data_IF_958953142433
#
_entry.id   IF_958953142433
#
_cell.length_a   1.000
_cell.length_b   1.000
_cell.length_c   1.000
_cell.angle_alpha   90.00
_cell.angle_beta   90.00
_cell.angle_gamma   90.00
#
_symmetry.space_group_name_H-M   'P 1'
#
loop_
_entity.id
_entity.type
_entity.pdbx_description
1 polymer ?
#
# COMPACT_ATOMS: atom_id res chain seq x y z
N UNK A 1 47.20 -35.36 11.08
CA UNK A 1 46.36 -35.61 9.12
C UNK A 1 45.34 -34.97 10.05
N UNK A 2 45.00 -33.67 10.63
CA UNK A 2 45.23 -32.36 9.84
C UNK A 2 44.20 -31.69 9.03
N UNK A 3 43.91 -30.76 9.21
CA UNK A 3 43.82 -29.45 10.04
C UNK A 3 42.70 -28.56 9.88
N UNK A 4 42.08 -28.06 11.12
CA UNK A 4 41.60 -26.75 11.41
C UNK A 4 42.25 -25.64 10.39
N UNK A 5 41.16 -24.45 10.65
CA UNK A 5 41.37 -23.05 10.51
C UNK A 5 39.86 -22.55 9.52
N UNK A 6 39.20 -22.19 10.30
CA UNK A 6 38.96 -20.73 11.01
C UNK A 6 38.71 -19.30 10.20
N UNK A 7 37.31 -18.66 10.79
CA UNK A 7 36.78 -17.79 10.62
C UNK A 7 37.48 -16.51 10.04
N UNK A 8 37.28 -15.11 9.42
CA UNK A 8 37.33 -14.04 9.50
C UNK A 8 36.72 -13.50 8.11
N UNK A 9 35.36 -12.96 8.70
CA UNK A 9 34.99 -11.49 9.28
C UNK A 9 35.69 -10.36 8.49
N UNK A 10 34.67 -9.48 7.80
CA UNK A 10 34.81 -7.97 7.08
C UNK A 10 34.19 -7.19 6.56
N UNK A 11 32.98 -7.07 6.35
CA UNK A 11 32.80 -5.76 6.45
C UNK A 11 32.40 -5.07 5.44
N UNK A 12 31.55 -3.57 5.08
CA UNK A 12 30.44 -3.59 5.42
C UNK A 12 29.33 -2.14 4.17
N UNK A 13 28.59 -3.10 3.68
CA UNK A 13 27.78 -1.96 3.19
C UNK A 13 26.69 -1.63 3.71
N UNK A 14 27.31 0.32 4.11
CA UNK A 14 26.27 1.51 4.16
C UNK A 14 25.14 1.47 4.37
N UNK A 15 24.91 2.01 5.69
CA UNK A 15 23.14 2.25 6.14
C UNK A 15 22.58 3.26 4.82
N UNK A 16 21.77 2.46 4.33
CA UNK A 16 20.64 3.80 3.83
C UNK A 16 19.70 4.38 5.12
N UNK A 17 20.24 5.24 5.74
CA UNK A 17 18.48 6.07 6.25
C UNK A 17 17.57 5.85 6.22
N UNK A 18 16.86 4.78 6.95
CA UNK A 18 15.47 4.86 6.88
C UNK A 18 14.73 6.41 7.47
N UNK A 19 14.55 6.78 6.68
CA UNK A 19 13.72 7.69 6.32
C UNK A 19 12.23 7.82 6.84
N UNK A 20 12.42 7.50 8.47
CA UNK A 20 11.19 7.18 8.93
C UNK A 20 9.85 8.37 8.32
N UNK A 21 8.96 7.71 7.98
CA UNK A 21 7.46 8.37 7.77
C UNK A 21 7.07 9.08 9.03
N UNK A 22 7.01 10.85 9.47
CA UNK A 22 7.08 11.29 10.38
C UNK A 22 5.01 11.48 10.36
N UNK A 23 4.52 11.41 11.21
CA UNK A 23 3.17 11.33 11.72
C UNK A 23 2.74 13.04 11.76
N UNK A 24 2.05 13.70 11.27
CA UNK A 24 1.99 15.23 11.45
C UNK A 24 1.24 15.29 12.58
N UNK A 25 1.21 16.47 12.95
CA UNK A 25 0.78 17.74 13.64
C UNK A 25 0.63 19.18 13.52
N UNK A 26 -0.82 19.57 13.25
CA UNK A 26 -0.64 21.37 13.60
C UNK A 26 -1.66 21.40 14.76
N UNK A 27 -0.57 22.66 16.07
CA UNK A 27 -1.15 23.86 16.00
C UNK A 27 -0.06 24.53 16.54
N UNK A 28 -0.08 25.80 15.84
CA UNK A 28 0.00 27.02 16.74
C UNK A 28 1.04 27.53 18.03
N UNK A 29 2.10 28.26 17.67
CA UNK A 29 2.32 29.21 18.48
C UNK A 29 3.53 30.15 17.99
N UNK A 30 3.13 31.49 17.80
CA UNK A 30 4.17 32.89 17.41
C UNK A 30 5.51 33.05 17.97
N UNK A 31 6.95 33.36 17.49
CA UNK A 31 7.12 34.58 17.65
C UNK A 31 8.37 34.55 16.73
N UNK A 32 8.65 35.98 16.09
CA UNK A 32 9.42 36.89 14.83
C UNK A 32 10.83 36.31 15.36
N UNK A 33 11.33 36.18 13.89
CA UNK A 33 13.13 36.38 13.76
C UNK A 33 13.72 36.47 12.24
N UNK A 34 13.86 37.65 11.96
CA UNK A 34 14.04 37.94 10.58
C UNK A 34 15.70 37.18 10.19
N UNK A 35 15.28 35.98 9.90
CA UNK A 35 16.26 35.33 8.52
C UNK A 35 16.08 35.13 7.10
N UNK A 36 16.60 36.09 5.91
CA UNK A 36 16.74 36.15 4.58
C UNK A 36 17.07 34.08 4.32
N UNK A 37 16.18 33.45 4.17
CA UNK A 37 16.26 32.27 3.58
C UNK A 37 15.68 31.93 2.36
N UNK A 38 15.49 31.66 1.25
CA UNK A 38 14.96 30.90 -0.14
C UNK A 38 14.16 29.74 0.16
N UNK A 39 12.64 30.28 0.66
CA UNK A 39 11.94 29.57 0.90
C UNK A 39 11.77 28.69 -0.33
N UNK A 40 12.51 28.15 -1.53
CA UNK A 40 11.93 27.15 -2.45
C UNK A 40 10.85 27.08 -1.86
N UNK A 41 9.56 26.68 -2.84
CA UNK A 41 7.97 26.32 -2.51
C UNK A 41 8.52 24.83 -2.59
N UNK A 42 7.75 24.06 -0.97
CA UNK A 42 7.39 22.68 -0.77
C UNK A 42 6.93 22.79 -2.03
N UNK A 43 7.10 21.82 -3.31
CA UNK A 43 6.51 20.96 -3.75
C UNK A 43 5.65 20.36 -3.36
N UNK A 44 4.27 20.76 -3.11
CA UNK A 44 2.97 19.63 -3.61
C UNK A 44 3.18 19.22 -4.07
N UNK A 45 3.54 17.84 -4.07
CA UNK A 45 3.39 16.86 -5.08
C UNK A 45 1.70 17.26 -5.33
N UNK A 46 1.84 17.76 -6.85
CA UNK A 46 0.62 17.57 -7.68
C UNK A 46 0.47 15.95 -7.68
N UNK A 47 -0.39 15.61 -6.60
CA UNK A 47 -1.26 14.43 -7.00
C UNK A 47 -2.45 14.09 -7.27
N UNK A 48 -2.67 13.88 -8.94
CA UNK A 48 -3.75 13.95 -9.50
C UNK A 48 -4.54 12.86 -9.18
N UNK A 49 -5.01 12.70 -8.07
CA UNK A 49 -5.98 11.90 -8.10
C UNK A 49 -7.68 12.08 -8.25
N UNK A 50 -8.33 10.58 -8.69
CA UNK A 50 -9.47 10.89 -9.10
C UNK A 50 -10.46 11.14 -8.20
N UNK A 51 -11.45 11.71 -8.60
CA UNK A 51 -12.64 11.27 -7.77
C UNK A 51 -13.01 10.24 -7.22
N UNK A 52 -13.37 9.59 -5.91
CA UNK A 52 -14.00 8.38 -5.82
C UNK A 52 -15.18 7.48 -6.62
N UNK A 53 -16.10 8.51 -7.19
CA UNK A 53 -16.95 7.96 -8.24
C UNK A 53 -16.44 7.14 -9.53
N UNK A 54 -15.18 8.02 -9.80
CA UNK A 54 -14.29 7.56 -11.13
C UNK A 54 -13.68 6.11 -10.92
N UNK A 55 -12.92 6.02 -9.17
CA UNK A 55 -12.10 4.93 -8.87
C UNK A 55 -12.89 3.73 -8.64
N UNK A 56 -13.87 3.97 -8.33
CA UNK A 56 -14.91 3.11 -7.69
C UNK A 56 -15.36 2.36 -9.27
N UNK A 57 -15.65 3.20 -10.28
CA UNK A 57 -16.12 2.66 -11.60
C UNK A 57 -15.23 2.00 -11.97
N UNK A 58 -13.87 2.37 -12.03
CA UNK A 58 -12.68 1.80 -12.95
C UNK A 58 -12.22 0.55 -11.77
N UNK A 59 -12.50 0.23 -10.64
CA UNK A 59 -12.43 -0.94 -9.65
C UNK A 59 -13.14 -2.06 -9.80
N UNK A 60 -12.63 -3.10 -10.59
CA UNK A 60 -13.42 -4.34 -10.43
C UNK A 60 -14.13 -4.81 -9.30
N UNK A 61 -13.18 -4.90 -8.43
CA UNK A 61 -13.42 -4.88 -6.55
C UNK A 61 -12.82 -4.00 -5.72
N UNK A 62 -13.98 -3.89 -4.66
CA UNK A 62 -13.68 -3.02 -3.71
C UNK A 62 -13.83 -3.52 -2.59
N UNK A 63 -12.47 -3.61 -1.44
CA UNK A 63 -12.66 -4.63 -0.09
C UNK A 63 -12.08 -3.53 0.93
N UNK A 64 -12.73 -4.23 2.20
CA UNK A 64 -12.28 -3.34 3.16
C UNK A 64 -11.30 -4.72 3.79
N UNK A 65 -10.17 -4.53 4.77
CA UNK A 65 -9.32 -5.04 5.31
C UNK A 65 -7.98 -4.76 6.18
N UNK A 66 -7.46 -5.35 6.53
CA UNK A 66 -6.24 -5.22 7.37
C UNK A 66 -4.94 -5.97 6.72
N UNK A 67 -4.31 -5.20 6.87
CA UNK A 67 -2.64 -6.19 6.31
C UNK A 67 -2.49 -6.45 7.52
N UNK A 68 -2.18 -8.36 6.78
CA UNK A 68 -1.50 -9.02 7.83
C UNK A 68 -0.38 -9.30 7.82
N UNK A 69 0.33 -9.26 6.55
CA UNK A 69 1.83 -9.61 6.21
C UNK A 69 2.04 -9.39 5.25
N UNK A 70 3.45 -8.67 4.82
CA UNK A 70 3.67 -7.99 4.24
C UNK A 70 4.83 -8.95 3.58
N UNK A 71 4.31 -9.72 1.57
CA UNK A 71 4.86 -10.83 0.97
C UNK A 71 6.47 -10.39 0.95
N UNK A 72 6.16 -9.95 -0.59
CA UNK A 72 7.09 -9.84 -1.90
C UNK A 72 7.06 -8.29 -2.29
N UNK A 73 8.50 -7.81 -2.99
CA UNK A 73 8.99 -6.98 -3.97
C UNK A 73 8.70 -7.58 -4.97
N UNK A 74 7.79 -6.69 -5.80
CA UNK A 74 8.23 -7.01 -7.40
C UNK A 74 9.27 -6.11 -7.55
N UNK A 75 10.88 -6.70 -7.99
CA UNK A 75 11.66 -5.77 -8.72
C UNK A 75 11.41 -5.31 -9.83
N UNK A 76 10.65 -5.59 -10.78
CA UNK A 76 10.50 -5.33 -12.27
C UNK A 76 9.61 -4.22 -12.44
N UNK A 77 8.30 -3.68 -11.27
CA UNK A 77 7.69 -2.92 -11.73
C UNK A 77 8.00 -2.01 -10.30
N UNK A 78 8.96 -1.98 -9.37
CA UNK A 78 9.12 -1.67 -7.81
C UNK A 78 8.24 -1.40 -6.81
N UNK A 79 7.37 -2.36 -6.90
CA UNK A 79 6.46 -3.20 -6.35
C UNK A 79 5.95 -3.91 -4.58
N UNK A 80 5.42 -3.88 -3.68
CA UNK A 80 5.21 -4.80 -3.49
C UNK A 80 4.14 -5.55 -3.05
N UNK A 81 3.45 -6.97 -2.66
CA UNK A 81 2.69 -7.40 -2.28
C UNK A 81 2.48 -7.90 -0.84
N UNK A 82 1.33 -7.53 -0.38
CA UNK A 82 0.45 -7.57 0.83
C UNK A 82 -0.47 -8.70 1.53
N UNK A 83 -0.23 -9.76 2.25
CA UNK A 83 -1.24 -10.57 2.29
C UNK A 83 -2.26 -9.74 3.56
N UNK A 84 -3.80 -9.80 2.74
CA UNK A 84 -4.94 -8.96 3.64
C UNK A 84 -5.82 -9.89 3.85
N UNK A 85 -6.24 -9.74 5.34
CA UNK A 85 -7.39 -10.42 5.85
C UNK A 85 -8.90 -9.26 5.51
N UNK A 86 -9.45 -10.20 4.28
CA UNK A 86 -11.04 -9.40 4.48
C UNK A 86 -11.63 -9.23 5.80
N UNK A 87 -12.96 -8.41 5.77
CA UNK A 87 -14.00 -7.62 6.48
C UNK A 87 -14.79 -7.76 5.62
N UNK A 88 -15.34 -7.13 4.91
CA UNK A 88 -16.33 -7.19 3.90
C UNK A 88 -15.48 -6.16 2.86
N UNK A 89 -16.56 -7.05 0.94
CA UNK A 89 -16.62 -6.71 0.19
C UNK A 89 -17.34 -5.96 0.13
N UNK A 90 -16.99 -4.71 -0.52
CA UNK A 90 -18.16 -3.65 -0.88
C UNK A 90 -18.33 -4.03 -2.76
N UNK A 91 -17.74 -4.40 -3.27
CA UNK A 91 -18.05 -5.23 -4.71
C UNK A 91 -17.26 -5.72 -5.16
N UNK A 92 -17.34 -6.47 -6.11
CA UNK A 92 -16.85 -7.53 -7.45
C UNK A 92 -16.91 -8.76 -6.59
N UNK A 93 -17.43 -8.78 -5.32
CA UNK A 93 -17.66 -10.04 -4.93
C UNK A 93 -17.28 -11.76 -5.67
N UNK A 94 -18.20 -11.41 -6.19
CA UNK A 94 -18.65 -12.48 -7.23
C UNK A 94 -17.35 -12.86 -8.98
N UNK A 95 -16.48 -12.01 -8.88
CA UNK A 95 -15.57 -11.59 -9.64
C UNK A 95 -14.32 -12.07 -9.08
N UNK A 96 -14.31 -12.31 -7.63
CA UNK A 96 -12.51 -12.90 -6.70
C UNK A 96 -13.35 -14.51 -7.13
N UNK A 97 -12.50 -15.10 -7.40
CA UNK A 97 -12.56 -16.58 -8.15
C UNK A 97 -11.89 -17.27 -6.27
N UNK A 98 -12.57 -18.45 -6.41
CA UNK A 98 -11.94 -19.10 -5.24
C UNK A 98 -10.91 -19.28 -5.16
N UNK A 99 -10.14 -19.58 -6.39
CA UNK A 99 -8.29 -19.13 -6.34
C UNK A 99 -7.47 -18.28 -5.80
N UNK A 100 -8.24 -17.40 -5.69
CA UNK A 100 -7.64 -16.05 -4.97
C UNK A 100 -7.45 -15.87 -3.88
N UNK A 101 -8.17 -16.64 -3.00
CA UNK A 101 -8.84 -17.04 -1.66
C UNK A 101 -7.94 -17.67 -1.08
N UNK A 102 -6.96 -17.35 -0.04
CA UNK A 102 -6.13 -17.53 0.77
C UNK A 102 -6.56 -18.34 2.19
N UNK A 103 -5.89 -19.06 2.99
CA UNK A 103 -5.88 -19.04 4.26
C UNK A 103 -7.55 -19.46 4.86
N UNK A 104 -8.49 -20.65 4.12
CA UNK A 104 -9.65 -20.99 4.56
C UNK A 104 -11.08 -19.68 4.22
N UNK A 105 -10.27 -18.82 3.33
CA UNK A 105 -11.55 -18.02 2.23
C UNK A 105 -11.51 -16.88 2.61
N UNK A 106 -10.57 -16.20 4.03
CA UNK A 106 -10.71 -14.69 4.26
C UNK A 106 -9.48 -14.33 4.44
N UNK A 107 -8.87 -14.56 3.43
CA UNK A 107 -6.99 -13.53 3.50
C UNK A 107 -7.41 -13.81 1.51
N UNK A 108 -6.28 -12.76 1.08
CA UNK A 108 -6.16 -12.47 -0.02
C UNK A 108 -4.59 -11.99 -0.27
N UNK A 109 -4.14 -11.79 -1.52
CA UNK A 109 -2.90 -11.29 -1.86
C UNK A 109 -3.48 -10.37 -2.55
N UNK A 110 -2.67 -8.61 -2.24
CA UNK A 110 -2.81 -7.79 -2.84
C UNK A 110 -1.65 -7.34 -3.05
N UNK A 111 -0.86 -6.94 -4.75
CA UNK A 111 0.09 -6.35 -5.19
C UNK A 111 -0.10 -4.72 -5.37
N UNK A 112 0.94 -4.38 -6.09
CA UNK A 112 0.89 -3.31 -6.53
C UNK A 112 0.97 -1.31 -5.50
N UNK A 113 1.57 -2.26 -4.18
CA UNK A 113 2.03 -0.87 -3.05
C UNK A 113 3.01 -0.84 -3.52
N UNK A 114 3.58 0.57 -3.07
CA UNK A 114 4.77 1.69 -3.71
C UNK A 114 4.37 2.22 -5.18
N UNK A 115 3.30 1.69 -6.01
CA UNK A 115 3.33 2.33 -7.56
C UNK A 115 3.11 3.79 -7.58
N UNK A 116 3.85 4.64 -8.20
CA UNK A 116 4.64 6.15 -8.09
C UNK A 116 3.42 6.50 -8.69
N UNK A 117 2.46 6.05 -10.19
CA UNK A 117 1.09 6.15 -9.94
C UNK A 117 0.30 6.65 -8.92
N UNK A 118 0.04 6.35 -8.11
CA UNK A 118 -0.98 5.74 -7.14
C UNK A 118 -0.57 7.31 -5.78
N UNK A 119 -1.03 8.05 -5.17
CA UNK A 119 -0.94 9.10 -4.66
C UNK A 119 -0.89 8.52 -2.87
N UNK A 120 -1.62 7.58 -2.39
CA UNK A 120 -1.91 6.76 -1.50
C UNK A 120 -1.39 5.60 -1.78
N UNK A 121 -0.19 4.91 -1.75
CA UNK A 121 0.13 3.82 -1.80
C UNK A 121 1.38 2.80 -1.24
N UNK A 122 1.10 3.21 0.26
CA UNK A 122 1.90 2.80 0.85
C UNK A 122 1.08 1.86 2.53
N UNK A 123 1.15 0.83 2.76
CA UNK A 123 0.38 -0.06 4.09
C UNK A 123 2.02 -0.20 5.28
N UNK A 124 1.63 -0.52 6.13
CA UNK A 124 1.97 -1.34 7.31
C UNK A 124 1.12 -1.90 7.58
N UNK A 125 2.33 -3.50 8.38
CA UNK A 125 1.04 -4.65 9.02
C UNK A 125 0.07 -4.06 10.11
N UNK A 126 -1.12 -4.55 10.01
CA UNK A 126 -2.43 -4.00 10.83
C UNK A 126 -2.56 -2.65 10.51
N UNK A 127 -2.41 -1.84 9.61
CA UNK A 127 -3.44 -1.35 8.73
C UNK A 127 -4.32 -1.57 8.05
N UNK A 128 -5.45 -0.76 8.50
CA UNK A 128 -6.56 -1.07 8.14
C UNK A 128 -7.60 0.01 7.25
N UNK A 129 -7.81 -0.42 5.70
CA UNK A 129 -8.26 0.42 4.25
C UNK A 129 -9.29 -0.40 3.85
N UNK A 130 -9.74 0.58 2.96
CA UNK A 130 -10.77 0.34 1.82
C UNK A 130 -9.62 -0.26 0.67
N UNK A 131 -9.78 -0.76 0.08
CA UNK A 131 -8.56 -1.21 -1.18
C UNK A 131 -9.88 -1.40 -2.50
N UNK A 132 -9.08 -0.36 -3.50
CA UNK A 132 -9.95 -0.92 -5.22
C UNK A 132 -8.73 -1.04 -5.76
N UNK A 133 -9.47 -2.69 -6.62
CA UNK A 133 -8.29 -3.30 -6.75
C UNK A 133 -8.92 -4.04 -7.99
N UNK A 134 -7.89 -4.69 -8.91
CA UNK A 134 -8.25 -5.57 -10.13
C UNK A 134 -8.21 -6.52 -10.30
N UNK A 135 -8.35 -7.61 -10.51
CA UNK A 135 -7.83 -8.79 -10.58
C UNK A 135 -6.34 -8.86 -11.78
N UNK A 136 -5.15 -9.45 -11.34
CA UNK A 136 -3.84 -9.42 -12.30
C UNK A 136 -4.44 -9.61 -13.05
N UNK A 137 -3.52 -9.25 -14.38
CA UNK A 137 -4.11 -9.08 -15.89
C UNK A 137 -3.00 -10.49 -16.05
N UNK A 138 -3.39 -11.18 -17.16
CA UNK A 138 -2.86 -12.07 -17.76
C UNK A 138 -1.28 -11.67 -18.31
N UNK A 139 -1.13 -10.65 -18.77
CA UNK A 139 0.15 -10.19 -19.50
C UNK A 139 1.56 -9.77 -18.13
N UNK A 140 0.98 -10.06 -16.67
CA UNK A 140 2.17 -9.35 -15.50
C UNK A 140 2.45 -11.14 -15.11
N UNK A 141 2.37 -12.12 -15.54
CA UNK A 141 3.02 -13.30 -15.31
C UNK A 141 2.14 -14.21 -14.73
N UNK A 142 3.12 -15.19 -14.27
CA UNK A 142 2.73 -16.60 -13.45
C UNK A 142 2.75 -16.13 -11.90
N UNK A 143 3.62 -15.34 -11.78
CA UNK A 143 4.37 -14.43 -10.01
C UNK A 143 2.92 -13.82 -9.34
N UNK A 144 2.35 -12.78 -10.50
CA UNK A 144 0.96 -12.08 -10.22
C UNK A 144 -0.39 -13.25 -9.81
N UNK A 145 -0.28 -14.43 -10.73
CA UNK A 145 -1.72 -14.78 -10.85
C UNK A 145 -1.98 -15.38 -9.40
N UNK A 146 -3.72 -14.83 -9.62
CA UNK A 146 -3.86 -15.22 -8.45
C UNK A 146 -4.38 -13.92 -7.05
N UNK A 147 -3.49 -13.19 -8.00
CA UNK A 147 -3.54 -11.68 -6.83
C UNK A 147 -4.40 -10.89 -7.46
N UNK A 148 -4.56 -9.44 -6.27
CA UNK A 148 -5.16 -8.51 -6.64
C UNK A 148 -4.42 -7.17 -6.99
N UNK A 149 -4.61 -6.32 -7.88
CA UNK A 149 -3.79 -5.09 -7.62
C UNK A 149 -4.34 -4.01 -7.72
N UNK A 150 -3.91 -2.93 -6.95
CA UNK A 150 -3.89 -1.85 -6.33
C UNK A 150 -4.41 -1.31 -7.89
N UNK A 151 -5.58 -0.37 -7.71
CA UNK A 151 -5.92 0.39 -9.08
C UNK A 151 -5.78 2.16 -8.93
N UNK A 152 -6.14 2.10 -7.32
CA UNK A 152 -6.46 3.59 -6.96
C UNK A 152 -5.62 3.41 -5.32
N UNK A 153 -5.80 4.79 -5.10
CA UNK A 153 -5.35 5.29 -3.85
C UNK A 153 -5.76 4.24 -2.64
N UNK A 154 -5.50 3.72 -1.22
CA UNK A 154 -6.39 3.60 -0.42
C UNK A 154 -7.25 4.87 0.24
N UNK A 155 -8.22 4.03 0.40
CA UNK A 155 -8.99 4.82 1.46
C UNK A 155 -9.11 4.46 3.27
N UNK A 156 -8.94 5.65 3.89
CA UNK A 156 -9.29 5.30 5.35
C UNK A 156 -10.34 4.93 5.71
N UNK A 157 -10.63 4.25 6.73
CA UNK A 157 -12.27 3.94 6.66
C UNK A 157 -12.25 5.23 7.93
N UNK A 158 -13.03 5.97 7.29
CA UNK A 158 -13.70 7.30 8.32
C UNK A 158 -15.48 6.75 8.81
N UNK A 159 -15.92 6.66 10.01
CA UNK A 159 -17.38 6.32 10.84
C UNK A 159 -18.41 6.90 9.40
N UNK A 160 -17.63 8.07 8.98
CA UNK A 160 -18.84 9.03 7.95
C UNK A 160 -19.16 8.30 6.70
N UNK A 161 -18.78 7.41 6.08
CA UNK A 161 -19.30 5.82 4.51
C UNK A 161 -19.88 5.09 5.19
N UNK A 162 -21.21 5.22 6.59
CA UNK A 162 -21.64 4.38 7.04
C UNK A 162 -23.08 5.03 7.11
N UNK A 163 -23.51 6.06 6.79
CA UNK A 163 -24.60 6.90 7.26
C UNK A 163 -25.66 6.82 5.51
N UNK A 164 -25.82 6.56 4.72
CA UNK A 164 -26.26 6.83 3.43
C UNK A 164 -26.87 5.71 2.35
N UNK A 165 -26.60 4.09 3.16
CA UNK A 165 -27.22 2.87 2.36
C UNK A 165 -28.19 2.19 3.36
N UNK A 166 -28.97 2.88 4.20
CA UNK A 166 -30.80 2.46 4.76
C UNK A 166 -31.17 3.35 4.57
N UNK A 167 -31.96 4.23 4.13
CA UNK A 167 -33.40 5.11 4.21
C UNK A 167 -34.05 4.90 3.18
#
# INVERSE_FOLDING_TARGET
>A
MDGDASVTVGHPYAGHELQGCAPGRPDSAARRGVARGSVAPLRSKFCPEKNLEDREEEANVVLTGTVDEIINMDPVHNTYSCKVRVWRYLKGKSSVDREILLDGGNKVMIGGFGNPHICDNQVATGDTRIFFLNPASLYMGPEHKNELMLNSSLMRITLRNLEDVEA
#
